data_IF_846009664294
#
_entry.id   IF_846009664294
#
_cell.length_a   1.000
_cell.length_b   1.000
_cell.length_c   1.000
_cell.angle_alpha   90.00
_cell.angle_beta   90.00
_cell.angle_gamma   90.00
#
_symmetry.space_group_name_H-M   'P 1'
#
loop_
_entity.id
_entity.type
_entity.pdbx_description
1 polymer ?
#
# COMPACT_ATOMS: atom_id res chain seq x y z
N UNK A 1 30.43 -18.84 -24.04
CA UNK A 1 29.39 -20.12 -24.47
C UNK A 1 28.83 -20.96 -23.17
N UNK A 2 29.11 -21.61 -22.93
CA UNK A 2 28.85 -22.63 -21.70
C UNK A 2 28.02 -21.58 -20.39
N UNK A 3 28.52 -20.74 -19.44
CA UNK A 3 27.60 -19.63 -18.73
C UNK A 3 27.01 -19.17 -19.37
N UNK A 4 26.59 -18.70 -20.51
CA UNK A 4 25.75 -17.91 -21.11
C UNK A 4 23.87 -18.82 -21.17
N UNK A 5 24.36 -20.09 -21.72
CA UNK A 5 23.61 -21.32 -21.65
C UNK A 5 22.71 -21.31 -20.34
N UNK A 6 23.91 -21.87 -19.65
CA UNK A 6 23.31 -22.31 -18.17
C UNK A 6 22.60 -21.34 -17.82
N UNK A 7 22.96 -19.45 -17.71
CA UNK A 7 22.21 -18.50 -17.15
C UNK A 7 20.75 -18.25 -18.26
N UNK A 8 20.21 -18.28 -19.20
CA UNK A 8 19.67 -18.91 -19.86
C UNK A 8 18.40 -19.76 -19.76
N UNK A 9 19.10 -21.23 -19.31
CA UNK A 9 18.16 -21.86 -18.40
C UNK A 9 17.85 -21.52 -17.64
N UNK A 10 18.69 -21.36 -16.21
CA UNK A 10 18.04 -20.16 -15.29
C UNK A 10 16.87 -19.42 -15.37
N UNK A 11 16.66 -18.63 -16.58
CA UNK A 11 15.85 -17.72 -17.11
C UNK A 11 14.74 -18.17 -17.64
N UNK A 12 14.82 -19.52 -18.09
CA UNK A 12 13.69 -19.87 -18.86
C UNK A 12 13.05 -20.80 -17.66
N UNK A 13 13.53 -21.29 -16.57
CA UNK A 13 13.04 -22.39 -15.40
C UNK A 13 12.31 -20.98 -14.47
N UNK A 14 12.59 -19.95 -14.29
CA UNK A 14 12.11 -18.83 -13.55
C UNK A 14 10.55 -18.48 -14.12
N UNK A 15 11.21 -18.40 -15.83
CA UNK A 15 9.50 -17.51 -16.51
C UNK A 15 8.17 -19.07 -16.37
N UNK A 16 8.81 -20.43 -16.37
CA UNK A 16 7.95 -20.79 -16.38
C UNK A 16 7.13 -21.28 -15.14
N UNK A 17 8.04 -21.09 -14.11
CA UNK A 17 7.45 -20.95 -12.32
C UNK A 17 6.11 -19.66 -12.86
N UNK A 18 6.71 -18.51 -13.09
CA UNK A 18 5.88 -17.16 -13.34
C UNK A 18 4.78 -17.31 -13.83
N UNK A 19 4.49 -17.94 -15.06
CA UNK A 19 3.56 -18.34 -15.80
C UNK A 19 2.64 -19.17 -15.37
N UNK A 20 2.94 -20.12 -14.45
CA UNK A 20 1.83 -21.05 -13.69
C UNK A 20 1.31 -20.24 -12.77
N UNK A 21 1.75 -19.18 -12.04
CA UNK A 21 1.49 -18.33 -10.99
C UNK A 21 -0.47 -18.00 -11.63
N UNK A 22 -1.31 -18.73 -10.65
CA UNK A 22 -2.51 -18.59 -10.81
C UNK A 22 -2.94 -16.92 -10.71
N UNK A 23 -3.73 -16.13 -11.81
CA UNK A 23 -3.97 -14.96 -12.06
C UNK A 23 -5.71 -14.78 -11.46
N UNK A 24 -6.04 -13.78 -10.69
CA UNK A 24 -7.66 -13.17 -10.75
C UNK A 24 -7.64 -12.33 -11.84
N UNK A 25 -9.09 -12.16 -11.60
CA UNK A 25 -9.52 -11.05 -13.04
C UNK A 25 -9.17 -9.62 -11.88
N UNK A 26 -8.44 -9.03 -13.25
CA UNK A 26 -8.44 -8.04 -12.86
C UNK A 26 -9.25 -6.55 -11.97
N UNK A 27 -10.62 -7.02 -12.33
CA UNK A 27 -12.28 -6.34 -12.21
C UNK A 27 -12.57 -7.22 -10.26
N UNK A 28 -12.05 -8.24 -10.11
CA UNK A 28 -11.48 -8.68 -8.63
C UNK A 28 -10.91 -8.13 -7.58
N UNK A 29 -9.92 -7.90 -8.36
CA UNK A 29 -8.67 -7.09 -7.60
C UNK A 29 -9.02 -5.54 -7.52
N UNK A 30 -9.69 -5.00 -8.20
CA UNK A 30 -9.64 -3.76 -8.26
C UNK A 30 -10.82 -3.37 -6.91
N UNK A 31 -12.07 -4.50 -7.19
CA UNK A 31 -13.01 -4.32 -6.59
C UNK A 31 -12.72 -4.91 -4.97
N UNK A 32 -11.72 -5.69 -4.59
CA UNK A 32 -11.14 -5.65 -3.47
C UNK A 32 -10.45 -4.47 -2.97
N UNK A 33 -9.76 -4.37 -3.59
CA UNK A 33 -9.05 -2.44 -3.80
C UNK A 33 -9.90 -1.91 -2.93
N UNK A 34 -10.78 -1.64 -4.15
CA UNK A 34 -11.65 -0.58 -3.43
C UNK A 34 -12.65 -0.94 -1.86
N UNK A 35 -12.97 -1.56 -1.83
CA UNK A 35 -13.83 -2.21 -0.72
C UNK A 35 -12.67 -1.78 0.66
N UNK A 36 -11.37 -2.55 0.22
CA UNK A 36 -10.73 -2.09 1.50
C UNK A 36 -10.11 -0.73 1.95
N UNK A 37 -10.03 0.28 0.72
CA UNK A 37 -10.10 1.67 1.47
C UNK A 37 -11.41 2.32 1.10
N UNK A 38 -12.68 1.94 1.08
CA UNK A 38 -14.03 2.32 1.50
C UNK A 38 -14.28 2.06 3.08
N UNK A 39 -14.09 0.62 3.56
CA UNK A 39 -13.89 -0.05 4.61
C UNK A 39 -13.31 1.21 6.06
N UNK A 40 -11.69 1.21 4.89
CA UNK A 40 -10.52 2.22 6.20
C UNK A 40 -11.01 3.18 5.95
N UNK A 41 -11.76 4.26 4.83
CA UNK A 41 -11.44 5.54 4.43
C UNK A 41 -11.68 6.55 5.62
N UNK A 42 -12.88 6.46 6.89
CA UNK A 42 -13.16 6.77 7.84
C UNK A 42 -12.18 6.76 9.11
N UNK A 43 -10.95 5.90 9.49
CA UNK A 43 -9.74 5.90 9.73
C UNK A 43 -8.91 6.64 9.65
N UNK A 44 -8.23 6.57 8.26
CA UNK A 44 -7.41 7.32 7.76
C UNK A 44 -7.95 9.43 7.84
N UNK A 45 -7.05 9.59 8.96
CA UNK A 45 -6.96 11.17 9.29
C UNK A 45 -6.39 12.24 8.42
N UNK A 46 -5.97 11.41 7.24
CA UNK A 46 -6.08 12.45 6.13
C UNK A 46 -6.69 12.71 4.84
N UNK A 47 -7.46 11.35 4.79
CA UNK A 47 -8.50 11.51 4.56
C UNK A 47 -10.27 12.11 4.69
N UNK A 48 -10.01 12.03 6.34
CA UNK A 48 -10.97 11.98 7.28
C UNK A 48 -10.51 13.06 8.30
N UNK A 49 -10.65 14.50 8.07
CA UNK A 49 -10.18 15.16 9.41
C UNK A 49 -10.25 14.96 10.44
N UNK A 50 -9.57 14.91 11.29
CA UNK A 50 -9.80 14.39 12.60
C UNK A 50 -9.67 15.72 13.89
N UNK A 51 -10.70 15.95 14.72
CA UNK A 51 -10.95 16.82 15.61
C UNK A 51 -9.37 17.48 16.04
N UNK A 52 -8.97 18.99 16.09
CA UNK A 52 -7.73 19.63 16.38
C UNK A 52 -7.74 19.01 17.79
N UNK A 53 -7.89 18.60 18.52
CA UNK A 53 -7.51 18.10 19.93
C UNK A 53 -7.35 16.98 19.80
N UNK A 54 -7.88 15.81 18.61
CA UNK A 54 -7.06 14.61 18.36
C UNK A 54 -5.44 14.15 17.53
N UNK A 55 -5.91 15.56 17.07
CA UNK A 55 -4.26 15.95 16.06
C UNK A 55 -3.38 16.11 16.86
N UNK A 56 -2.40 15.47 16.63
CA UNK A 56 -0.98 15.25 17.72
C UNK A 56 -0.33 16.76 16.96
N UNK A 57 -0.73 17.49 15.69
CA UNK A 57 0.12 17.91 15.18
C UNK A 57 -0.11 19.77 15.19
N UNK A 58 -1.33 19.87 16.22
CA UNK A 58 -2.25 20.94 16.50
C UNK A 58 -1.07 21.77 16.86
N UNK A 59 -1.28 23.19 16.71
CA UNK A 59 -0.85 24.31 17.13
C UNK A 59 -1.33 24.30 19.36
N UNK A 60 -0.25 24.26 20.02
CA UNK A 60 -0.13 24.45 21.23
C UNK A 60 -0.96 26.09 21.25
N UNK A 61 -1.62 26.10 21.79
CA UNK A 61 -2.28 27.49 22.16
C UNK A 61 -1.40 27.81 24.17
N UNK A 62 -0.09 28.54 23.51
CA UNK A 62 0.28 28.34 25.21
C UNK A 62 -0.46 29.92 25.53
N UNK A 63 -1.11 29.58 26.93
CA UNK A 63 -1.50 30.50 27.84
C UNK A 63 -0.72 31.15 28.30
N UNK A 64 0.14 32.18 28.33
CA UNK A 64 1.27 33.32 28.86
C UNK A 64 0.34 33.90 30.21
N UNK A 65 0.10 33.42 31.54
CA UNK A 65 -0.37 34.16 32.13
C UNK A 65 0.79 35.24 33.01
N UNK A 66 1.12 35.96 32.54
CA UNK A 66 1.55 37.17 32.67
C UNK A 66 1.41 37.73 34.55
N UNK A 67 2.02 37.05 35.31
CA UNK A 67 1.11 37.23 36.83
C UNK A 67 1.83 38.54 37.65
#
# INVERSE_FOLDING_TARGET
LSARIAQARKLVEQLKMEANIDRIKVSKAAAELMSYCEAHAKEDPLLSPVPASENPFREKKFFCSIL
#
